data_IF_926308874588
#
_entry.id   IF_926308874588
#
_cell.length_a   1.000
_cell.length_b   1.000
_cell.length_c   1.000
_cell.angle_alpha   90.00
_cell.angle_beta   90.00
_cell.angle_gamma   90.00
#
_symmetry.space_group_name_H-M   'P 1'
#
loop_
_entity.id
_entity.type
_entity.pdbx_description
1 polymer ?
#
# COMPACT_ATOMS: atom_id res chain seq x y z
N UNK A 1 15.32 15.87 2.82
CA UNK A 1 14.10 15.91 3.74
C UNK A 1 14.27 14.76 4.01
N UNK A 2 13.79 14.51 5.64
CA UNK A 2 13.65 13.81 6.24
C UNK A 2 12.45 12.63 6.05
N UNK A 3 12.70 11.40 5.70
CA UNK A 3 11.46 10.23 5.80
C UNK A 3 10.15 10.57 6.62
N UNK A 4 10.18 10.47 7.71
CA UNK A 4 9.47 11.02 8.62
C UNK A 4 8.15 13.05 8.48
N UNK A 5 9.29 13.54 8.13
CA UNK A 5 8.25 14.90 7.82
C UNK A 5 8.00 14.25 6.26
N UNK A 6 8.29 13.64 5.30
CA UNK A 6 7.38 13.52 4.00
C UNK A 6 6.22 12.88 4.78
N UNK A 7 6.36 11.50 5.34
CA UNK A 7 4.98 10.81 5.81
C UNK A 7 4.21 12.22 6.50
N UNK A 8 4.65 12.74 7.44
CA UNK A 8 3.88 13.77 8.55
C UNK A 8 2.87 14.61 7.17
N UNK A 9 3.49 15.21 5.98
CA UNK A 9 3.02 15.80 4.75
C UNK A 9 2.25 15.17 4.72
N UNK A 10 2.15 14.28 3.75
CA UNK A 10 1.53 13.60 3.20
C UNK A 10 0.25 12.98 3.74
N UNK A 11 0.40 12.38 4.97
CA UNK A 11 -0.89 12.20 6.13
C UNK A 11 -1.57 13.15 6.19
N UNK A 12 -0.98 14.29 6.62
CA UNK A 12 -1.79 15.84 6.50
C UNK A 12 -2.80 16.33 5.37
N UNK A 13 -1.87 16.31 4.09
CA UNK A 13 -2.56 16.03 3.12
C UNK A 13 -3.63 15.22 2.34
N UNK A 14 -3.86 13.79 2.61
CA UNK A 14 -4.78 12.67 1.94
C UNK A 14 -5.66 12.16 3.08
N UNK A 15 -5.28 12.62 4.55
CA UNK A 15 -5.91 11.99 5.48
C UNK A 15 -6.43 10.99 5.43
N UNK A 16 -5.57 9.81 4.86
CA UNK A 16 -6.42 8.57 5.44
C UNK A 16 -6.73 7.77 5.92
N UNK A 17 -7.87 6.97 6.33
CA UNK A 17 -7.84 6.24 7.56
C UNK A 17 -6.88 5.36 8.22
N UNK A 18 -5.81 4.82 7.67
CA UNK A 18 -5.09 4.15 8.11
C UNK A 18 -3.20 4.48 7.51
N UNK A 19 -2.13 4.63 7.28
CA UNK A 19 -1.00 4.40 7.11
C UNK A 19 -0.31 2.88 7.34
N UNK A 20 -0.60 1.97 6.12
CA UNK A 20 0.40 1.27 6.36
C UNK A 20 1.66 1.03 6.37
N UNK A 21 3.14 0.35 7.20
CA UNK A 21 4.05 0.37 7.24
C UNK A 21 4.80 -0.73 7.39
N UNK A 22 5.83 -0.80 6.55
CA UNK A 22 6.36 -2.59 6.38
C UNK A 22 7.44 -2.41 7.52
N UNK A 23 7.47 -3.44 8.54
CA UNK A 23 8.18 -3.74 9.53
C UNK A 23 9.80 -4.36 9.41
N UNK A 24 9.95 -3.25 8.23
CA UNK A 24 11.54 -3.97 7.74
C UNK A 24 12.48 -2.52 7.63
N UNK A 25 13.67 -2.80 8.06
CA UNK A 25 14.92 -1.97 8.03
C UNK A 25 14.10 -0.07 8.74
N UNK A 26 14.13 0.89 7.90
CA UNK A 26 13.66 1.85 8.40
C UNK A 26 12.18 2.06 8.87
N UNK A 27 11.35 1.02 8.91
CA UNK A 27 10.18 1.46 9.17
C UNK A 27 9.52 0.99 10.68
N UNK A 28 10.54 0.38 10.81
CA UNK A 28 10.70 0.23 12.58
C UNK A 28 10.65 1.46 13.71
N UNK A 29 11.38 2.29 13.00
CA UNK A 29 11.88 3.34 13.55
C UNK A 29 10.38 4.23 13.60
N UNK A 30 9.97 4.27 11.92
CA UNK A 30 9.12 4.92 11.45
C UNK A 30 7.88 5.28 12.53
N UNK A 31 7.21 3.57 12.39
CA UNK A 31 6.45 3.35 13.66
C UNK A 31 6.47 4.10 15.00
N UNK A 32 7.80 3.23 15.47
CA UNK A 32 7.55 4.21 17.13
C UNK A 32 7.89 5.36 17.28
N UNK A 33 8.27 5.97 16.07
CA UNK A 33 8.03 7.92 16.18
C UNK A 33 7.15 8.19 15.98
N UNK A 34 5.72 7.64 14.68
CA UNK A 34 4.86 8.46 14.29
C UNK A 34 3.23 7.54 15.22
N UNK A 35 3.63 6.45 15.79
CA UNK A 35 2.35 5.80 16.14
C UNK A 35 0.93 6.01 16.87
N UNK A 36 2.11 7.30 17.99
CA UNK A 36 1.16 8.15 18.48
C UNK A 36 0.73 9.49 17.90
N UNK A 37 0.90 9.74 16.75
CA UNK A 37 0.36 11.02 15.42
C UNK A 37 -0.25 10.45 14.39
N UNK A 38 0.14 9.39 13.99
CA UNK A 38 -0.95 8.91 12.65
C UNK A 38 -1.45 7.57 12.94
N UNK A 39 -2.60 7.07 12.33
CA UNK A 39 -2.85 6.11 12.69
C UNK A 39 -1.90 4.81 11.55
N UNK A 40 -0.71 4.45 12.25
CA UNK A 40 -0.13 3.16 11.54
C UNK A 40 -0.67 2.13 12.18
N UNK A 41 -0.44 1.37 10.84
CA UNK A 41 -0.69 -0.21 10.81
C UNK A 41 0.62 -0.85 10.36
N UNK A 42 1.17 -1.77 11.07
CA UNK A 42 2.16 -2.50 10.91
C UNK A 42 1.65 -3.69 9.85
N UNK A 43 2.05 -3.91 8.54
CA UNK A 43 1.97 -4.67 7.60
C UNK A 43 3.00 -5.49 7.01
N UNK A 44 3.11 -6.53 6.42
CA UNK A 44 3.82 -7.41 6.58
C UNK A 44 3.63 -8.87 5.17
N UNK A 45 3.28 -8.18 4.33
CA UNK A 45 2.09 -8.94 3.53
C UNK A 45 3.58 -10.50 2.59
N UNK A 46 2.71 -11.33 2.89
CA UNK A 46 3.16 -12.83 2.59
C UNK A 46 3.24 -13.37 0.93
N UNK A 47 4.26 -14.12 1.09
CA UNK A 47 4.58 -14.91 -0.73
C UNK A 47 5.41 -13.67 -1.29
N UNK A 48 6.15 -13.88 -2.41
CA UNK A 48 6.96 -13.13 -3.01
C UNK A 48 6.28 -11.98 -3.57
N UNK A 49 6.47 -10.78 -4.39
CA UNK A 49 6.46 -9.74 -4.58
C UNK A 49 5.43 -9.95 -5.92
N UNK A 50 5.36 -10.76 -6.88
CA UNK A 50 5.48 -11.71 -8.10
C UNK A 50 3.48 -11.72 -7.70
N UNK A 51 3.82 -12.95 -6.45
CA UNK A 51 2.30 -13.69 -6.40
C UNK A 51 2.08 -12.93 -5.79
N UNK A 52 2.37 -11.54 -4.97
CA UNK A 52 1.04 -10.59 -4.64
C UNK A 52 0.65 -9.81 -5.38
N UNK A 53 1.32 -9.31 -6.79
CA UNK A 53 0.96 -8.36 -7.65
C UNK A 53 -0.27 -9.45 -8.65
N UNK A 54 -0.49 -10.78 -8.67
CA UNK A 54 -1.14 -11.88 -9.23
C UNK A 54 -2.31 -12.15 -8.62
N UNK A 55 -2.37 -11.85 -7.06
CA UNK A 55 -3.42 -11.62 -6.58
C UNK A 55 -4.23 -10.12 -6.34
N UNK A 56 -3.95 -9.35 -6.78
CA UNK A 56 -4.36 -8.22 -6.95
C UNK A 56 -4.78 -7.91 -8.84
N UNK A 57 -4.54 -8.50 -9.44
CA UNK A 57 -4.70 -8.48 -11.09
C UNK A 57 -6.47 -7.85 -11.18
N UNK A 58 -7.24 -9.35 -10.29
CA UNK A 58 -8.23 -9.51 -10.62
C UNK A 58 -9.38 -8.39 -9.83
N UNK A 59 -9.22 -8.06 -8.74
CA UNK A 59 -9.29 -6.61 -8.22
C UNK A 59 -9.50 -5.14 -8.86
N UNK A 60 -8.03 -5.04 -9.36
CA UNK A 60 -7.92 -4.03 -10.14
C UNK A 60 -8.27 -3.98 -11.75
N UNK A 61 -8.70 -5.61 -12.38
CA UNK A 61 -9.33 -5.52 -13.40
C UNK A 61 -11.28 -5.45 -13.67
N UNK A 62 -11.32 -5.98 -12.21
CA UNK A 62 -13.04 -5.88 -11.57
C UNK A 62 -13.13 -4.17 -11.32
N UNK A 63 -12.20 -3.52 -11.73
CA UNK A 63 -12.60 -1.56 -11.70
C UNK A 63 -12.68 -1.38 -10.13
N UNK A 64 -12.01 -1.94 -8.70
CA UNK A 64 -12.23 -1.65 -7.67
C UNK A 64 -11.05 -0.95 -7.47
N UNK A 65 -10.09 -0.67 -8.12
CA UNK A 65 -9.26 0.25 -7.94
C UNK A 65 -8.94 1.36 -8.57
N UNK A 66 -9.54 2.48 -8.46
CA UNK A 66 -9.37 4.02 -8.85
C UNK A 66 -7.92 4.63 -9.10
N UNK A 67 -7.55 4.38 -10.70
CA UNK A 67 -6.48 5.62 -10.45
C UNK A 67 -6.84 7.11 -11.19
N UNK A 68 -5.97 8.05 -10.65
CA UNK A 68 -6.17 9.60 -11.06
C UNK A 68 -5.83 9.43 -12.60
N UNK A 69 -6.66 9.57 -13.59
CA UNK A 69 -6.65 9.91 -15.40
C UNK A 69 -5.92 10.76 -15.63
N UNK A 70 -5.49 11.67 -14.84
CA UNK A 70 -4.87 13.12 -14.97
C UNK A 70 -3.28 13.54 -14.19
N UNK A 71 -3.05 12.45 -13.60
CA UNK A 71 -1.95 12.02 -12.94
C UNK A 71 -0.71 12.24 -13.62
N UNK A 72 0.09 13.13 -13.70
CA UNK A 72 1.28 13.17 -14.72
C UNK A 72 2.29 12.45 -14.28
N UNK A 73 2.11 11.88 -12.81
CA UNK A 73 2.87 10.01 -12.82
C UNK A 73 1.98 9.07 -13.64
N UNK A 74 0.95 8.63 -13.43
CA UNK A 74 0.29 7.67 -13.77
C UNK A 74 0.68 6.75 -15.35
N UNK A 75 1.04 7.44 -15.78
CA UNK A 75 2.17 6.67 -17.39
C UNK A 75 3.11 5.94 -16.79
N UNK A 76 4.23 6.32 -15.84
CA UNK A 76 5.34 5.70 -15.55
C UNK A 76 4.77 4.92 -14.48
N UNK A 77 4.01 5.15 -13.94
CA UNK A 77 3.23 4.39 -12.94
C UNK A 77 3.02 3.21 -13.30
N UNK A 78 1.83 3.03 -14.53
CA UNK A 78 1.27 2.17 -15.00
C UNK A 78 2.21 0.85 -15.80
N UNK A 79 3.64 1.57 -16.14
CA UNK A 79 4.38 0.96 -17.08
C UNK A 79 5.52 0.74 -16.20
N UNK A 80 5.91 0.99 -15.20
CA UNK A 80 6.16 0.26 -14.01
C UNK A 80 5.41 -1.14 -13.52
N UNK A 81 3.87 -1.20 -13.28
CA UNK A 81 3.61 -1.98 -13.37
C UNK A 81 3.30 -3.04 -13.97
N UNK A 82 3.21 -2.68 -15.37
CA UNK A 82 3.42 -3.36 -16.11
C UNK A 82 4.28 -4.34 -16.58
N UNK A 83 5.10 -3.67 -16.07
CA UNK A 83 6.96 -4.36 -16.73
C UNK A 83 7.14 -5.58 -15.43
N UNK A 84 6.58 -4.97 -14.41
CA UNK A 84 7.10 -5.86 -13.17
C UNK A 84 6.65 -7.74 -13.66
N UNK A 85 7.67 -8.35 -13.20
CA UNK A 85 9.03 -8.59 -12.28
C UNK A 85 10.47 -7.88 -13.10
N UNK A 86 10.22 -7.22 -14.40
CA UNK A 86 11.87 -6.68 -15.04
C UNK A 86 11.90 -5.12 -15.08
N UNK A 87 10.37 -4.66 -14.41
CA UNK A 87 10.90 -3.27 -14.22
C UNK A 87 12.15 -2.87 -13.14
N UNK A 88 12.75 -1.79 -13.06
CA UNK A 88 14.39 -1.20 -12.35
C UNK A 88 14.03 -0.99 -10.94
N UNK A 89 12.56 -0.87 -10.81
CA UNK A 89 12.12 -0.32 -9.83
C UNK A 89 10.55 -1.36 -9.09
N UNK A 90 10.69 -1.24 -8.01
CA UNK A 90 9.88 -2.55 -7.17
C UNK A 90 8.47 -1.46 -6.35
N UNK A 91 9.07 -0.53 -5.62
CA UNK A 91 8.66 0.22 -4.22
C UNK A 91 6.78 0.20 -4.52
N UNK A 92 6.47 0.97 -5.94
CA UNK A 92 5.58 1.33 -6.09
C UNK A 92 4.65 0.29 -6.32
N UNK A 93 5.19 -0.92 -6.99
CA UNK A 93 4.32 -1.94 -6.75
C UNK A 93 4.06 -2.80 -5.58
N UNK A 94 4.89 -2.80 -4.77
CA UNK A 94 4.93 -3.62 -3.27
C UNK A 94 3.92 -2.29 -2.57
N UNK A 95 4.19 -1.16 -2.60
CA UNK A 95 2.84 -0.30 -2.05
C UNK A 95 1.80 -0.52 -2.21
N UNK A 96 1.38 -0.71 -3.65
CA UNK A 96 -0.06 -0.32 -4.28
C UNK A 96 -0.30 -2.06 -3.83
N UNK A 97 0.31 -3.09 -4.21
CA UNK A 97 0.09 -4.37 -3.55
C UNK A 97 -0.07 -4.43 -2.29
N UNK A 98 0.66 -4.06 -1.03
CA UNK A 98 0.24 -4.31 0.20
C UNK A 98 -0.88 -3.41 0.61
N UNK A 99 -1.33 -2.26 -0.08
CA UNK A 99 -2.61 -1.39 0.14
C UNK A 99 -4.15 -2.61 -0.35
N UNK A 100 -3.90 -2.89 -1.24
CA UNK A 100 -5.30 -3.64 -2.02
C UNK A 100 -5.47 -4.99 -1.34
N UNK A 101 -4.05 -5.96 -0.46
CA UNK A 101 -4.34 -6.28 -0.14
C UNK A 101 -4.57 -6.74 1.69
N UNK A 102 -4.32 -6.17 2.11
CA UNK A 102 -4.99 -5.15 3.25
C UNK A 102 -6.02 -5.12 3.59
N UNK A 103 -6.56 -4.26 2.29
CA UNK A 103 -8.09 -4.27 2.08
C UNK A 103 -9.03 -5.00 1.64
N UNK A 104 -8.16 -6.25 1.14
CA UNK A 104 -9.21 -7.11 1.01
C UNK A 104 -8.74 -8.44 2.19
N UNK A 105 -8.23 -8.53 3.05
CA UNK A 105 -8.20 -8.82 4.66
C UNK A 105 -8.68 -8.39 5.26
N UNK A 106 -9.16 -7.09 5.21
CA UNK A 106 -9.77 -6.67 6.60
C UNK A 106 -11.64 -6.64 6.03
N UNK A 107 -11.65 -6.39 4.47
CA UNK A 107 -12.95 -6.75 4.34
C UNK A 107 -13.52 -8.14 4.88
N UNK A 108 -12.79 -9.46 4.22
CA UNK A 108 -12.63 -10.82 4.77
C UNK A 108 -13.13 -10.81 6.19
N UNK A 109 -12.34 -9.92 7.19
CA UNK A 109 -12.37 -10.40 8.52
C UNK A 109 -13.57 -9.50 8.98
N UNK A 110 -14.04 -8.32 8.15
CA UNK A 110 -15.34 -7.76 8.41
C UNK A 110 -16.42 -8.33 8.73
N UNK A 111 -16.76 -9.88 7.08
CA UNK A 111 -17.58 -11.17 7.78
C UNK A 111 -17.41 -11.53 8.43
N UNK A 112 -16.60 -11.99 8.73
CA UNK A 112 -15.79 -13.12 9.94
C UNK A 112 -16.91 -13.04 11.26
N UNK A 113 -16.58 -11.14 11.61
CA UNK A 113 -17.02 -10.85 12.60
C UNK A 113 -18.60 -10.42 12.96
N UNK A 114 -19.33 -10.88 12.03
CA UNK A 114 -20.79 -11.23 12.32
C UNK A 114 -21.55 -11.78 13.04
N UNK A 115 -20.86 -13.21 13.70
CA UNK A 115 -21.16 -14.30 14.52
C UNK A 115 -20.63 -14.32 15.56
N UNK A 116 -20.88 -13.24 16.27
CA UNK A 116 -21.14 -13.59 18.01
C UNK A 116 -22.11 -12.53 18.35
#
# INVERSE_FOLDING_TARGET
MALKDLVKSLYAKWKPSVVLIEERASGYQLIQELDSIIPILPFNPSGSKLARLMKCVPIIQAGYVFFPEYAVWLQDFECEICSFPYSAHDDQVDSMTQAILWVQESFVAGFGLREL
#
